data_IF_699111194604
#
_entry.id   IF_699111194604
#
_cell.length_a   1.000
_cell.length_b   1.000
_cell.length_c   1.000
_cell.angle_alpha   90.00
_cell.angle_beta   90.00
_cell.angle_gamma   90.00
#
_symmetry.space_group_name_H-M   'P 1'
#
loop_
_entity.id
_entity.type
_entity.pdbx_description
1 polymer ?
#
# COMPACT_ATOMS: atom_id res chain seq x y z
N UNK A 1 7.02 -1.84 -10.71
CA UNK A 1 6.52 -0.38 -9.71
C UNK A 1 5.38 -0.26 -10.13
N UNK A 2 4.65 -0.27 -11.35
CA UNK A 2 3.42 0.30 -11.51
C UNK A 2 2.68 -0.32 -11.17
N UNK A 3 2.04 -1.55 -10.61
CA UNK A 3 1.71 -2.48 -10.17
C UNK A 3 1.39 -2.44 -8.65
N UNK A 4 2.10 -2.33 -8.20
CA UNK A 4 2.84 -1.85 -6.79
C UNK A 4 2.19 -0.55 -6.69
N UNK A 5 2.68 0.54 -7.30
CA UNK A 5 1.89 1.83 -7.21
C UNK A 5 0.21 2.12 -7.39
N UNK A 6 -0.01 1.07 -8.18
CA UNK A 6 -1.76 0.92 -8.47
C UNK A 6 -2.22 0.61 -6.88
N UNK A 7 -1.72 -0.48 -6.47
CA UNK A 7 -2.29 -0.97 -5.24
C UNK A 7 -2.13 -0.19 -4.04
N UNK A 8 -1.17 0.68 -3.59
CA UNK A 8 -0.89 1.01 -2.96
C UNK A 8 -1.80 2.50 -2.61
N UNK A 9 -2.08 2.43 -4.01
CA UNK A 9 -3.07 4.02 -4.53
C UNK A 9 -4.40 3.77 -3.80
N UNK A 10 -4.69 2.63 -4.45
CA UNK A 10 -6.33 1.95 -4.20
C UNK A 10 -6.45 1.97 -2.66
N UNK A 11 -5.58 1.33 -1.87
CA UNK A 11 -5.92 0.61 -0.62
C UNK A 11 -5.66 2.02 0.73
N UNK A 12 -5.21 3.21 -0.03
CA UNK A 12 -4.79 4.50 0.82
C UNK A 12 -6.05 4.61 1.89
N UNK A 13 -7.66 5.22 0.85
CA UNK A 13 -8.31 5.80 1.42
C UNK A 13 -9.08 5.01 2.43
N UNK A 14 -9.55 3.17 2.52
CA UNK A 14 -9.79 2.69 3.22
C UNK A 14 -9.02 2.49 4.47
N UNK A 15 -8.20 2.38 4.27
CA UNK A 15 -6.97 1.70 5.31
C UNK A 15 -6.62 3.23 6.33
N UNK A 16 -7.99 4.47 5.79
CA UNK A 16 -7.87 5.40 6.82
C UNK A 16 -8.95 5.54 7.44
N UNK A 17 -9.76 5.67 6.19
CA UNK A 17 -11.48 5.53 6.65
C UNK A 17 -12.09 4.65 7.12
N UNK A 18 -11.56 3.24 6.35
CA UNK A 18 -12.65 2.10 6.51
C UNK A 18 -13.73 2.29 5.12
N UNK A 19 -14.48 1.61 5.32
CA UNK A 19 -15.54 1.07 3.98
C UNK A 19 -16.51 2.03 4.23
N UNK A 20 -16.96 3.19 3.83
CA UNK A 20 -17.56 4.14 4.20
C UNK A 20 -18.76 3.69 3.80
N UNK A 21 -19.42 3.10 2.80
CA UNK A 21 -20.46 2.89 2.71
C UNK A 21 -21.54 2.01 3.44
N UNK A 22 -20.41 1.01 4.00
CA UNK A 22 -21.00 -0.36 4.89
C UNK A 22 -20.51 0.31 6.22
N UNK A 23 -19.95 1.18 6.62
CA UNK A 23 -19.62 1.63 8.28
C UNK A 23 -18.81 0.97 8.50
N UNK A 24 -17.53 -0.16 8.34
CA UNK A 24 -16.89 -0.95 8.69
C UNK A 24 -15.50 -0.34 8.55
N UNK A 25 -14.70 -0.18 9.60
CA UNK A 25 -14.25 0.43 10.55
C UNK A 25 -12.44 0.06 9.86
N UNK A 26 -11.19 0.60 9.47
CA UNK A 26 -9.94 0.05 8.86
C UNK A 26 -9.53 -1.16 9.53
N UNK A 27 -9.58 -1.24 10.59
CA UNK A 27 -9.13 -2.64 11.58
C UNK A 27 -9.47 -3.88 11.34
N UNK A 28 -11.01 -3.37 10.96
CA UNK A 28 -11.62 -4.74 10.54
C UNK A 28 -11.99 -5.44 8.92
N UNK A 29 -11.43 -4.62 8.28
CA UNK A 29 -11.49 -4.46 6.87
C UNK A 29 -9.68 -5.53 6.34
N UNK A 30 -8.60 -4.67 7.33
CA UNK A 30 -7.16 -5.30 7.14
C UNK A 30 -6.53 -6.55 7.77
N UNK A 31 -5.93 -7.33 7.48
CA UNK A 31 -5.54 -8.29 8.21
C UNK A 31 -4.20 -8.32 8.53
N UNK A 32 -3.36 -8.76 9.48
CA UNK A 32 -1.64 -8.94 9.46
C UNK A 32 -1.01 -9.07 8.60
N UNK A 33 -1.87 -10.01 7.30
CA UNK A 33 -1.14 -10.18 6.02
C UNK A 33 -1.29 -9.46 4.98
N UNK A 34 -2.28 -8.37 5.24
CA UNK A 34 -1.99 -7.14 3.89
C UNK A 34 -1.63 -6.01 4.54
N UNK A 35 -1.16 -6.18 6.15
CA UNK A 35 -0.02 -4.83 6.31
C UNK A 35 1.33 -5.23 5.83
N UNK A 36 1.82 -6.83 5.73
CA UNK A 36 2.85 -7.67 5.91
C UNK A 36 3.11 -7.56 4.54
N UNK A 37 1.99 -7.23 3.60
CA UNK A 37 1.98 -7.46 1.81
C UNK A 37 2.32 -6.03 1.03
N UNK A 38 1.71 -5.03 2.26
CA UNK A 38 1.79 -3.47 1.61
C UNK A 38 3.39 -3.28 1.93
N UNK A 39 3.58 -3.03 3.40
CA UNK A 39 5.34 -2.88 3.35
C UNK A 39 6.20 -3.57 2.64
N UNK A 40 5.99 -4.72 2.30
CA UNK A 40 6.72 -5.36 0.99
C UNK A 40 6.43 -4.53 -0.34
N UNK A 41 5.71 -4.48 -0.87
CA UNK A 41 5.54 -3.19 -2.20
C UNK A 41 6.03 -2.01 -1.72
N UNK A 42 6.10 -1.46 -0.71
CA UNK A 42 6.75 -0.39 -0.59
C UNK A 42 7.97 0.16 -0.16
N UNK A 43 8.76 -1.29 0.18
CA UNK A 43 9.90 -2.01 0.31
C UNK A 43 10.67 -1.86 -1.25
N UNK A 44 9.78 -2.41 -2.23
CA UNK A 44 10.32 -2.56 -3.45
C UNK A 44 10.01 -1.23 -4.41
N UNK A 45 9.01 -0.57 -3.91
CA UNK A 45 8.86 0.75 -4.91
C UNK A 45 10.71 2.05 -4.21
N UNK A 46 10.06 1.84 -3.37
CA UNK A 46 11.58 2.33 -2.82
C UNK A 46 13.10 2.16 -3.38
N UNK A 47 13.18 0.70 -3.37
CA UNK A 47 14.41 -0.32 -3.76
C UNK A 47 14.35 0.68 -5.68
N UNK A 48 13.64 0.42 -5.82
CA UNK A 48 13.62 1.02 -7.64
C UNK A 48 13.61 2.10 -7.71
N UNK A 49 12.94 3.13 -7.14
CA UNK A 49 12.93 4.87 -6.92
C UNK A 49 14.80 5.17 -6.69
N UNK A 50 15.46 4.50 -5.59
CA UNK A 50 16.75 4.63 -5.42
C UNK A 50 17.70 4.05 -6.44
N UNK A 51 17.79 3.14 -7.09
CA UNK A 51 18.17 2.73 -8.10
C UNK A 51 18.12 3.67 -8.92
N UNK A 52 17.73 4.27 -9.51
CA UNK A 52 16.91 5.48 -10.50
C UNK A 52 17.90 6.29 -9.99
N UNK A 53 17.75 6.68 -9.04
CA UNK A 53 18.48 8.19 -8.30
C UNK A 53 20.71 7.67 -8.30
N UNK A 54 20.59 6.66 -7.95
CA UNK A 54 21.84 6.89 -7.67
C UNK A 54 22.96 5.55 -8.76
N UNK A 55 22.10 4.86 -9.45
CA UNK A 55 22.83 4.52 -10.88
C UNK A 55 22.36 5.68 -12.36
N UNK A 56 22.29 7.23 -12.16
CA UNK A 56 21.90 8.02 -13.58
C UNK A 56 23.56 8.66 -12.75
#
# INVERSE_FOLDING_TARGET
MVYYSRILRKEREPAMYGDEETGIPPEDLYSKFDAESAIKMCDKVHEIVIKLIENN
#
